data_IF_979871709203
#
_entry.id   IF_979871709203
#
_cell.length_a   1.000
_cell.length_b   1.000
_cell.length_c   1.000
_cell.angle_alpha   90.00
_cell.angle_beta   90.00
_cell.angle_gamma   90.00
#
_symmetry.space_group_name_H-M   'P 1'
#
loop_
_entity.id
_entity.type
_entity.pdbx_description
1 polymer ?
#
# COMPACT_ATOMS: atom_id res chain seq x y z
N UNK A 1 6.43 -0.76 15.20
CA UNK A 1 5.68 -0.34 16.63
C UNK A 1 6.05 0.92 17.19
N UNK A 2 6.83 1.90 16.57
CA UNK A 2 6.22 3.33 16.40
C UNK A 2 5.40 3.95 16.13
N UNK A 3 4.99 3.38 14.92
CA UNK A 3 3.77 3.49 14.38
C UNK A 3 2.82 3.41 14.72
N UNK A 4 2.37 2.32 15.37
CA UNK A 4 1.31 1.92 15.84
C UNK A 4 0.67 3.04 17.09
N UNK A 5 1.83 3.52 17.69
CA UNK A 5 2.17 4.27 18.94
C UNK A 5 1.51 5.69 18.39
N UNK A 6 1.86 5.65 17.71
CA UNK A 6 1.82 7.21 16.71
C UNK A 6 0.83 7.14 16.20
N UNK A 7 0.01 6.53 15.43
CA UNK A 7 -1.62 6.29 15.14
C UNK A 7 -2.18 6.39 16.15
N UNK A 8 -2.48 6.08 17.09
CA UNK A 8 -2.87 5.78 18.43
C UNK A 8 -3.32 7.06 19.69
N UNK A 9 -2.12 7.45 19.09
CA UNK A 9 -1.81 8.66 19.64
C UNK A 9 -1.63 8.63 21.75
N UNK A 10 -0.64 7.51 21.62
CA UNK A 10 -0.53 6.90 23.05
C UNK A 10 1.38 6.73 23.11
N UNK A 11 1.89 6.51 24.17
CA UNK A 11 3.44 6.05 24.49
C UNK A 11 3.53 4.74 24.32
N UNK A 12 4.69 4.54 23.60
CA UNK A 12 5.32 3.35 23.26
C UNK A 12 4.91 1.97 23.97
N UNK A 13 5.34 2.54 25.82
CA UNK A 13 5.29 1.47 26.73
C UNK A 13 4.00 1.39 26.86
N UNK A 14 2.88 2.14 26.18
CA UNK A 14 1.86 1.74 26.58
C UNK A 14 1.12 0.11 25.74
N UNK A 15 1.88 0.55 24.11
CA UNK A 15 1.48 -0.66 23.53
C UNK A 15 2.44 -2.08 24.29
N UNK A 16 3.79 -1.77 24.74
CA UNK A 16 4.18 -2.61 25.01
C UNK A 16 3.71 -3.02 26.22
N UNK A 17 3.03 -2.31 27.43
CA UNK A 17 2.14 -3.08 28.38
C UNK A 17 0.64 -3.96 27.75
N UNK A 18 0.56 -3.36 26.80
CA UNK A 18 -0.84 -4.03 25.79
C UNK A 18 -0.27 -5.23 25.40
N UNK A 19 0.48 -5.55 24.66
CA UNK A 19 1.71 -6.81 24.41
C UNK A 19 1.64 -7.74 25.55
N UNK A 20 2.37 -7.29 26.89
CA UNK A 20 2.43 -7.74 27.57
C UNK A 20 0.99 -8.60 28.58
N UNK A 21 -0.08 -7.98 28.31
CA UNK A 21 -1.73 -8.60 28.77
C UNK A 21 -1.94 -7.31 29.55
N UNK A 22 -1.80 -6.49 29.56
CA UNK A 22 -2.27 -5.21 30.56
C UNK A 22 -3.28 -4.83 29.41
N UNK A 23 -4.61 -4.36 30.33
CA UNK A 23 -6.02 -4.16 29.59
C UNK A 23 -5.73 -2.60 29.12
N UNK A 24 -6.25 -2.78 27.58
CA UNK A 24 -6.47 -1.81 26.77
C UNK A 24 -7.82 -0.79 27.07
N UNK A 25 -7.27 0.25 27.35
CA UNK A 25 -8.43 1.64 27.50
C UNK A 25 -9.29 1.20 25.99
N UNK A 26 -11.08 1.56 26.89
CA UNK A 26 -12.06 1.01 25.71
C UNK A 26 -11.86 2.03 24.53
N UNK A 27 -11.63 3.08 24.35
CA UNK A 27 -11.36 4.37 23.30
C UNK A 27 -10.19 3.27 22.70
N UNK A 28 -9.28 2.51 23.02
CA UNK A 28 -8.09 2.39 21.79
C UNK A 28 -8.27 0.94 21.94
N UNK A 29 -9.75 0.24 22.71
CA UNK A 29 -9.65 -1.56 21.89
C UNK A 29 -10.83 -1.32 20.93
N UNK A 30 -11.70 -0.46 20.71
CA UNK A 30 -12.08 0.28 19.57
C UNK A 30 -11.40 0.29 18.22
N UNK A 31 -10.25 1.23 18.62
CA UNK A 31 -9.52 1.77 17.59
C UNK A 31 -8.47 0.65 16.87
N UNK A 32 -8.18 -0.49 17.81
CA UNK A 32 -7.16 -1.38 17.96
C UNK A 32 -8.29 -2.67 16.64
N UNK A 33 -9.19 -2.40 17.58
CA UNK A 33 -10.04 -3.35 16.69
C UNK A 33 -10.64 -3.26 15.27
N UNK A 34 -10.64 -1.54 15.07
CA UNK A 34 -10.78 -1.35 13.47
C UNK A 34 -9.36 -1.40 12.84
N UNK A 35 -8.36 -1.47 13.27
CA UNK A 35 -7.28 -1.26 12.52
C UNK A 35 -7.32 -3.30 12.46
N UNK A 36 -7.67 -3.76 13.51
CA UNK A 36 -7.74 -5.13 12.92
C UNK A 36 -8.47 -5.75 11.86
N UNK A 37 -9.66 -5.04 11.70
CA UNK A 37 -10.45 -5.54 10.77
C UNK A 37 -9.90 -4.93 9.30
N UNK A 38 -8.97 -3.72 9.38
CA UNK A 38 -8.36 -3.52 8.20
C UNK A 38 -7.48 -4.52 7.45
N UNK A 39 -6.50 -5.08 9.14
CA UNK A 39 -5.83 -6.34 8.36
C UNK A 39 -6.31 -7.53 8.06
N UNK A 40 -7.35 -7.69 8.45
CA UNK A 40 -8.27 -8.81 8.13
C UNK A 40 -9.19 -8.52 6.74
N UNK A 41 -9.42 -7.28 6.25
CA UNK A 41 -9.83 -7.41 4.78
C UNK A 41 -8.39 -7.15 4.16
N UNK A 42 -7.48 -7.27 4.27
CA UNK A 42 -6.41 -7.28 3.44
C UNK A 42 -6.05 -8.60 3.25
N UNK A 43 -5.82 -9.30 4.03
CA UNK A 43 -5.32 -10.78 4.49
C UNK A 43 -6.46 -11.53 3.05
N UNK A 44 -7.49 -10.96 4.40
CA UNK A 44 -8.33 -11.77 2.69
C UNK A 44 -8.37 -12.01 0.97
N UNK A 45 -7.81 -10.52 0.76
CA UNK A 45 -7.90 -10.87 -0.56
C UNK A 45 -6.66 -10.34 -1.33
N UNK A 46 -5.18 -11.32 0.04
CA UNK A 46 -3.82 -11.64 -0.71
C UNK A 46 -3.11 -10.45 -0.70
N UNK A 47 -3.37 -9.23 -0.02
CA UNK A 47 -2.70 -8.12 -0.21
C UNK A 47 -1.46 -8.30 1.10
N UNK A 48 -0.24 -8.49 0.49
CA UNK A 48 0.94 -8.31 1.87
C UNK A 48 0.91 -7.19 2.33
N UNK A 49 0.31 -6.76 3.59
CA UNK A 49 0.71 -5.67 4.71
C UNK A 49 2.69 -5.39 4.51
N UNK A 50 2.87 -4.41 3.92
CA UNK A 50 4.20 -4.59 3.61
C UNK A 50 4.53 -2.85 3.63
N UNK A 51 5.97 -2.42 4.00
CA UNK A 51 6.52 -1.15 4.19
C UNK A 51 5.78 -0.19 2.83
N UNK A 52 5.39 -0.69 1.65
CA UNK A 52 5.05 0.10 0.38
C UNK A 52 3.68 0.47 0.59
N UNK A 53 2.86 -0.53 1.01
CA UNK A 53 1.06 -0.28 1.29
C UNK A 53 1.21 0.75 2.26
N UNK A 54 2.09 0.17 3.59
CA UNK A 54 1.98 1.57 4.26
C UNK A 54 1.91 2.59 4.17
N UNK A 55 3.44 3.21 3.11
CA UNK A 55 3.87 4.05 3.11
C UNK A 55 2.79 4.99 1.61
N UNK A 56 1.91 3.78 1.09
CA UNK A 56 0.76 4.38 0.03
C UNK A 56 -0.50 5.53 0.59
N UNK A 57 -0.32 6.71 -0.37
CA UNK A 57 -1.69 7.75 -0.12
C UNK A 57 -2.74 7.02 -1.49
N UNK A 58 -3.99 7.16 -0.63
CA UNK A 58 -4.91 6.79 -1.90
C UNK A 58 -6.00 7.57 -1.00
N UNK A 59 -6.30 8.21 0.23
CA UNK A 59 -7.07 8.35 0.58
C UNK A 59 -7.29 10.41 0.75
N UNK A 60 -7.08 10.86 -0.16
CA UNK A 60 -7.06 12.73 -0.31
C UNK A 60 -5.57 13.02 0.33
N UNK A 61 -4.30 11.55 -0.36
CA UNK A 61 -3.39 11.98 0.12
C UNK A 61 -2.87 11.94 1.50
N UNK A 62 -3.34 10.90 2.09
CA UNK A 62 -2.93 10.41 3.50
C UNK A 62 -2.86 8.56 3.23
N UNK A 63 -2.03 7.98 3.88
CA UNK A 63 -2.20 6.47 4.10
C UNK A 63 -3.49 6.32 4.53
N UNK A 64 -3.52 4.40 4.79
CA UNK A 64 -4.32 3.78 5.94
C UNK A 64 -3.77 4.23 7.51
N UNK A 65 -2.69 4.51 8.19
CA UNK A 65 -2.62 5.07 9.32
C UNK A 65 -2.79 5.93 9.23
N UNK A 66 -2.50 7.25 8.59
CA UNK A 66 -3.25 8.79 8.85
C UNK A 66 -4.57 9.02 8.52
N UNK A 67 -5.43 8.02 8.04
CA UNK A 67 -6.99 7.59 8.20
C UNK A 67 -7.23 7.11 9.64
N UNK A 68 -6.12 6.49 10.00
CA UNK A 68 -7.15 5.54 11.18
C UNK A 68 -6.50 6.81 12.41
N UNK A 69 -5.68 7.11 12.36
CA UNK A 69 -4.73 8.88 13.26
C UNK A 69 -5.79 9.21 13.35
N UNK A 70 -6.77 10.01 12.36
CA UNK A 70 -7.70 10.91 11.61
C UNK A 70 -9.48 10.46 13.13
N UNK A 71 -8.96 9.26 13.55
CA UNK A 71 -10.26 8.45 14.01
C UNK A 71 -11.30 8.28 12.87
N UNK A 72 -11.04 8.20 11.74
CA UNK A 72 -11.64 7.72 10.78
C UNK A 72 -11.82 6.11 10.75
N UNK A 73 -12.51 5.40 10.18
CA UNK A 73 -12.62 4.22 9.67
C UNK A 73 -11.28 3.13 8.71
N UNK A 74 -10.37 2.58 9.17
CA UNK A 74 -9.40 2.02 9.10
C UNK A 74 -10.21 0.75 8.09
N UNK A 75 -11.04 0.52 8.48
CA UNK A 75 -11.47 -1.16 7.81
C UNK A 75 -12.42 -0.43 6.34
N UNK A 76 -12.39 0.66 6.39
CA UNK A 76 -13.84 1.51 5.45
C UNK A 76 -12.33 1.93 4.18
N UNK A 77 -10.88 2.64 4.93
CA UNK A 77 -10.04 2.70 3.82
C UNK A 77 -9.45 1.29 3.71
N UNK A 78 -9.00 0.90 4.06
CA UNK A 78 -9.00 -0.83 3.67
C UNK A 78 -9.72 -1.54 2.78
N UNK A 79 -10.91 -1.53 2.45
CA UNK A 79 -12.08 -1.49 1.28
C UNK A 79 -11.72 -0.93 0.28
N UNK A 80 -11.48 0.54 0.66
CA UNK A 80 -10.86 1.43 -1.07
C UNK A 80 -10.12 0.86 -1.18
N UNK A 81 -8.24 0.72 -0.22
CA UNK A 81 -7.33 -0.27 -0.68
C UNK A 81 -7.89 -1.01 -2.01
N UNK A 82 -8.38 -2.09 -1.24
CA UNK A 82 -8.98 -3.41 -1.94
C UNK A 82 -9.24 -3.33 -3.61
N UNK A 83 -10.55 -2.33 -3.47
CA UNK A 83 -10.60 -1.46 -4.60
C UNK A 83 -9.87 -0.71 -6.06
N UNK A 84 -9.04 -0.46 -5.41
CA UNK A 84 -7.57 0.08 -6.18
C UNK A 84 -6.81 -1.01 -6.61
N UNK A 85 -6.20 -1.85 -5.62
CA UNK A 85 -5.84 -3.15 -5.84
C UNK A 85 -6.07 -3.95 -6.89
N UNK A 86 -7.21 -4.52 -7.01
CA UNK A 86 -8.13 -5.15 -7.93
C UNK A 86 -8.37 -4.26 -8.97
N UNK A 87 -8.47 -3.12 -9.26
CA UNK A 87 -8.18 -2.27 -11.48
C UNK A 87 -7.07 -2.43 -11.05
N UNK A 88 -5.82 -2.17 -10.38
CA UNK A 88 -4.66 -2.23 -11.09
C UNK A 88 -4.00 -3.67 -11.24
N UNK A 89 -4.38 -4.90 -10.71
CA UNK A 89 -4.14 -5.79 -11.17
C UNK A 89 -5.31 -6.70 -12.42
N UNK A 90 -5.86 -5.98 -12.68
CA UNK A 90 -6.73 -6.06 -13.78
C UNK A 90 -6.51 -5.19 -15.35
N UNK A 91 -5.73 -3.96 -14.63
CA UNK A 91 -4.98 -3.48 -15.72
C UNK A 91 -3.87 -3.94 -16.33
N UNK A 92 -2.66 -4.30 -14.91
CA UNK A 92 -1.95 -5.07 -15.52
C UNK A 92 -1.93 -6.11 -16.25
N UNK A 93 -2.69 -6.96 -16.05
CA UNK A 93 -3.59 -8.40 -16.40
C UNK A 93 -3.61 -8.19 -18.23
N UNK A 94 -4.47 -6.99 -18.56
CA UNK A 94 -5.04 -6.16 -19.84
C UNK A 94 -3.84 -6.14 -20.52
N UNK A 95 -2.68 -5.30 -19.97
CA UNK A 95 -1.35 -4.35 -20.38
C UNK A 95 -0.99 -5.79 -20.75
N UNK A 96 -0.31 -6.69 -20.07
CA UNK A 96 0.46 -7.90 -20.29
C UNK A 96 -0.08 -9.17 -21.47
N UNK A 97 -1.70 -8.84 -21.13
CA UNK A 97 -2.33 -9.85 -22.44
C UNK A 97 -1.83 -9.18 -23.68
N UNK A 98 -2.09 -7.79 -24.08
CA UNK A 98 -1.65 -7.01 -25.01
C UNK A 98 -0.18 -6.93 -25.38
N UNK A 99 1.13 -7.48 -24.81
CA UNK A 99 2.23 -7.54 -25.03
C UNK A 99 2.51 -8.91 -25.53
N UNK A 100 1.88 -9.79 -25.09
CA UNK A 100 1.97 -11.67 -25.13
C UNK A 100 2.36 -11.51 -26.68
N UNK A 101 1.28 -11.33 -27.27
CA UNK A 101 1.64 -11.50 -29.14
C UNK A 101 2.59 -10.59 -29.49
N UNK A 102 3.36 -9.56 -29.18
CA UNK A 102 4.64 -8.64 -29.70
C UNK A 102 5.35 -9.46 -30.07
N UNK A 103 5.71 -10.12 -30.85
CA UNK A 103 7.19 -10.70 -31.70
C UNK A 103 8.59 -9.53 -30.64
N UNK A 104 9.32 -10.00 -30.15
CA UNK A 104 10.64 -9.45 -29.77
C UNK A 104 11.04 -9.25 -30.73
N UNK A 105 11.41 -7.89 -31.12
CA UNK A 105 12.35 -7.27 -31.96
C UNK A 105 13.65 -7.51 -31.60
N UNK A 106 13.98 -8.25 -32.31
CA UNK A 106 16.00 -7.88 -31.76
C UNK A 106 16.04 -6.99 -31.81
N UNK A 107 17.17 -7.06 -30.69
CA UNK A 107 17.47 -5.45 -30.38
C UNK A 107 18.89 -5.31 -32.12
N UNK A 108 18.49 -4.64 -33.09
CA UNK A 108 18.78 -3.92 -34.17
C UNK A 108 19.97 -2.79 -33.20
N UNK A 109 20.82 -3.42 -33.02
CA UNK A 109 22.45 -2.05 -32.90
C UNK A 109 22.22 -0.85 -33.76
N UNK A 110 21.64 -0.38 -34.62
CA UNK A 110 21.28 0.35 -35.43
C UNK A 110 20.51 1.51 -35.48
N UNK A 111 20.22 1.94 -34.07
CA UNK A 111 19.27 2.68 -33.52
C UNK A 111 20.18 3.99 -33.00
N UNK A 112 21.25 4.07 -33.05
CA UNK A 112 22.16 5.33 -32.65
C UNK A 112 23.88 5.72 -33.07
N UNK A 113 23.60 6.17 -34.49
CA UNK A 113 24.80 6.85 -35.47
C UNK A 113 23.81 8.37 -35.53
N UNK A 114 24.44 9.66 -35.41
CA UNK A 114 24.02 10.56 -36.07
C UNK A 114 24.92 10.65 -37.14
N UNK A 115 25.13 10.89 -38.85
CA UNK A 115 25.58 10.52 -39.94
C UNK A 115 26.55 11.86 -39.52
N UNK A 116 28.21 11.32 -39.50
CA UNK A 116 28.77 12.08 -39.61
C UNK A 116 28.96 13.12 -40.66
N UNK A 117 28.99 14.15 -41.02
CA UNK A 117 28.57 15.23 -41.59
C UNK A 117 29.94 15.22 -42.04
N UNK A 118 31.39 14.70 -43.45
CA UNK A 118 31.80 15.27 -43.41
C UNK A 118 32.06 16.21 -44.79
N UNK A 119 32.22 17.35 -44.73
CA UNK A 119 32.18 18.29 -45.68
C UNK A 119 33.19 19.46 -45.06
N UNK A 120 34.23 19.48 -45.46
CA UNK A 120 35.27 20.22 -46.43
C UNK A 120 35.58 21.47 -46.52
#
# INVERSE_FOLDING_TARGET
>A
MSDLATTLGVSRQSVYNWLNGEQVADENAARLQDLAQAADVLDHEGIAVNAALLKRKFANGRTLMQVAQAGESARDAALVLVQIHRRETAQRERMNARFADRAKTPATADFDLPPSNDQA
#
